data_IF_157261981558
#
_entry.id   IF_157261981558
#
_cell.length_a   1.000
_cell.length_b   1.000
_cell.length_c   1.000
_cell.angle_alpha   90.00
_cell.angle_beta   90.00
_cell.angle_gamma   90.00
#
_symmetry.space_group_name_H-M   'P 1'
#
loop_
_entity.id
_entity.type
_entity.pdbx_description
1 polymer ?
#
# COMPACT_ATOMS: atom_id res chain seq x y z
N UNK A 1 -25.13 -5.87 -1.46
CA UNK A 1 -24.45 -5.14 -1.06
C UNK A 1 -23.38 -5.94 -1.48
N UNK A 2 -22.09 -5.31 -2.29
CA UNK A 2 -21.03 -6.12 -2.81
C UNK A 2 -19.85 -6.52 -1.62
N UNK A 3 -19.45 -7.57 -1.08
CA UNK A 3 -18.28 -8.21 -0.16
C UNK A 3 -17.06 -7.64 -1.02
N UNK A 4 -15.99 -6.81 0.32
CA UNK A 4 -14.97 -6.81 -0.53
C UNK A 4 -14.39 -7.03 1.09
N UNK A 5 -13.03 -7.72 0.57
CA UNK A 5 -11.71 -8.26 1.16
C UNK A 5 -10.56 -6.91 1.32
N UNK A 6 -10.22 -6.84 2.25
CA UNK A 6 -8.96 -6.02 2.56
C UNK A 6 -7.99 -6.47 3.01
N UNK A 7 -6.56 -7.00 2.97
CA UNK A 7 -5.46 -7.45 3.66
C UNK A 7 -4.76 -6.09 3.77
N UNK A 8 -4.32 -6.06 5.26
CA UNK A 8 -3.81 -4.48 5.69
C UNK A 8 -4.31 -3.66 6.09
N UNK A 9 -5.78 -4.17 6.34
CA UNK A 9 -6.96 -2.97 6.58
C UNK A 9 -6.54 -1.93 7.91
N UNK A 10 -5.65 -2.52 9.20
CA UNK A 10 -5.47 -1.42 9.96
C UNK A 10 -3.96 -0.87 9.57
N UNK A 11 -3.13 -0.88 8.10
CA UNK A 11 -2.64 -0.16 7.94
C UNK A 11 -2.68 1.24 7.30
N UNK A 12 -1.51 2.02 7.37
CA UNK A 12 -2.37 3.38 6.24
C UNK A 12 -3.07 3.73 5.07
N UNK A 13 -2.88 2.90 4.43
CA UNK A 13 -3.59 2.75 3.22
C UNK A 13 -4.68 2.20 3.33
N UNK A 14 -4.65 0.78 4.06
CA UNK A 14 -6.23 -0.07 4.16
C UNK A 14 -7.11 0.46 4.67
N UNK A 15 -6.68 1.58 6.21
CA UNK A 15 -7.92 1.72 6.85
C UNK A 15 -8.63 2.98 5.98
N UNK A 16 -7.48 4.06 4.92
CA UNK A 16 -8.11 4.76 4.28
C UNK A 16 -9.21 4.63 3.15
N UNK A 17 -8.85 3.16 2.50
CA UNK A 17 -9.51 2.37 1.48
C UNK A 17 -10.62 2.31 2.72
N UNK A 18 -10.57 1.41 3.37
CA UNK A 18 -11.86 0.66 4.21
C UNK A 18 -12.93 1.77 4.46
N UNK A 19 -12.62 3.47 4.90
CA UNK A 19 -13.44 4.25 5.35
C UNK A 19 -14.19 4.43 3.84
N UNK A 20 -13.44 4.93 3.11
CA UNK A 20 -14.31 5.21 1.82
C UNK A 20 -14.93 3.95 1.01
N UNK A 21 -14.89 2.66 0.90
CA UNK A 21 -15.23 1.67 1.15
C UNK A 21 -16.92 1.48 2.01
N UNK A 22 -16.76 2.11 2.81
CA UNK A 22 -17.71 1.68 3.93
C UNK A 22 -18.63 2.80 3.51
N UNK A 23 -18.10 3.96 3.33
CA UNK A 23 -19.30 5.57 2.67
C UNK A 23 -20.26 5.40 1.47
N UNK A 24 -19.62 4.27 0.71
CA UNK A 24 -19.85 3.36 -1.01
C UNK A 24 -20.71 2.81 -0.54
N UNK A 25 -21.10 1.93 0.82
CA UNK A 25 -22.55 0.97 1.27
C UNK A 25 -21.62 -0.11 0.87
N UNK A 26 -20.55 -0.75 1.04
CA UNK A 26 -20.25 -1.81 0.62
C UNK A 26 -20.01 -2.73 1.99
N UNK A 27 -19.89 -3.77 1.69
CA UNK A 27 -19.79 -4.70 2.82
C UNK A 27 -18.45 -4.87 3.40
N UNK A 28 -18.01 -4.65 3.91
CA UNK A 28 -15.89 -4.59 4.40
C UNK A 28 -15.96 -5.95 5.37
N UNK A 29 -14.95 -6.43 4.98
CA UNK A 29 -13.80 -7.20 6.21
C UNK A 29 -12.38 -7.56 5.78
N UNK A 30 -11.85 -7.25 6.91
CA UNK A 30 -10.20 -7.12 6.82
C UNK A 30 -9.92 -8.39 7.42
N UNK A 31 -8.54 -8.63 6.94
CA UNK A 31 -7.57 -9.58 7.58
C UNK A 31 -6.35 -8.88 7.65
N UNK A 32 -5.28 -8.52 9.22
CA UNK A 32 -4.22 -8.13 9.68
C UNK A 32 -3.76 -8.95 10.61
N UNK A 33 -2.65 -9.13 10.61
CA UNK A 33 -1.49 -9.56 12.10
C UNK A 33 -1.27 -8.50 12.78
N UNK A 34 -1.92 -7.02 12.69
CA UNK A 34 -1.40 -5.80 13.38
C UNK A 34 0.34 -5.97 13.59
N UNK A 35 1.19 -6.52 12.97
CA UNK A 35 2.11 -6.32 13.03
C UNK A 35 2.93 -4.93 13.03
N UNK A 36 2.42 -4.22 11.59
CA UNK A 36 2.66 -2.78 11.68
C UNK A 36 1.63 -2.30 11.37
N UNK A 37 0.32 -2.75 11.83
CA UNK A 37 -0.88 -1.94 11.62
C UNK A 37 -1.32 -1.42 13.38
N UNK A 38 -1.93 -0.50 13.44
CA UNK A 38 -2.57 -0.38 14.51
C UNK A 38 -4.02 -0.40 15.01
N UNK A 39 -4.32 -1.35 16.05
CA UNK A 39 -5.41 -1.41 16.41
C UNK A 39 -6.81 -0.67 16.76
N UNK A 40 -6.15 0.97 16.96
CA UNK A 40 -6.96 1.70 17.02
C UNK A 40 -7.07 2.43 15.99
N UNK A 41 -6.98 2.05 14.62
CA UNK A 41 -6.93 2.32 13.47
C UNK A 41 -8.84 1.65 12.73
N UNK A 42 -8.92 0.78 13.77
CA UNK A 42 -9.96 -0.56 13.06
C UNK A 42 -11.23 0.26 12.83
N UNK A 43 -12.03 0.98 12.15
CA UNK A 43 -13.20 1.58 11.98
C UNK A 43 -14.45 0.84 12.42
N UNK A 44 -15.83 1.47 12.71
CA UNK A 44 -16.92 0.89 12.69
C UNK A 44 -17.57 0.38 11.42
N UNK A 45 -18.29 -0.86 11.00
CA UNK A 45 -18.99 -1.42 10.08
C UNK A 45 -18.08 -2.38 9.55
N UNK A 46 -16.66 -2.54 9.70
CA UNK A 46 -15.86 -3.43 9.13
C UNK A 46 -15.74 -4.67 9.95
N UNK A 47 -15.81 -5.64 9.62
CA UNK A 47 -15.64 -7.14 10.01
C UNK A 47 -13.64 -7.21 9.65
N UNK A 48 -12.90 -7.26 10.92
CA UNK A 48 -11.94 -7.51 11.42
C UNK A 48 -11.54 -8.85 11.82
N UNK A 49 -10.57 -9.35 11.17
CA UNK A 49 -9.79 -11.09 11.24
C UNK A 49 -8.82 -10.90 11.73
N UNK A 50 -7.99 -11.04 13.13
CA UNK A 50 -6.77 -11.16 13.38
C UNK A 50 -5.84 -12.31 12.98
N UNK A 51 -5.40 -12.06 11.71
CA UNK A 51 -4.87 -13.33 11.10
C UNK A 51 -3.48 -12.77 9.92
N UNK A 52 -2.82 -13.94 10.31
CA UNK A 52 -1.41 -14.15 9.52
C UNK A 52 -1.58 -14.75 7.84
N UNK A 53 -1.43 -13.86 7.06
CA UNK A 53 -1.78 -14.45 5.27
C UNK A 53 -0.28 -15.07 5.30
N UNK A 54 0.69 -15.37 5.87
CA UNK A 54 1.99 -15.75 5.43
C UNK A 54 1.96 -17.20 6.02
N UNK A 55 0.67 -17.85 7.27
CA UNK A 55 0.34 -18.69 7.01
C UNK A 55 -0.65 -19.65 6.54
N UNK A 56 -0.41 -21.22 6.00
CA UNK A 56 -1.22 -21.75 5.20
C UNK A 56 -2.65 -21.60 5.48
N UNK A 57 -2.56 -21.87 6.53
CA UNK A 57 -4.24 -22.63 7.60
C UNK A 57 -5.34 -21.51 7.43
N UNK A 58 -4.86 -20.10 7.01
CA UNK A 58 -6.64 -18.97 6.80
C UNK A 58 -6.92 -19.20 6.06
N UNK A 59 -6.58 -20.22 4.75
CA UNK A 59 -7.41 -20.29 3.03
C UNK A 59 -7.94 -21.66 3.08
N UNK A 60 -8.08 -22.70 4.31
CA UNK A 60 -8.02 -23.86 4.03
C UNK A 60 -9.20 -24.69 3.75
N UNK A 61 -9.35 -25.18 2.52
CA UNK A 61 -11.16 -25.58 2.15
C UNK A 61 -11.57 -26.40 2.89
N UNK A 62 -10.94 -27.04 4.19
CA UNK A 62 -11.99 -28.08 4.09
C UNK A 62 -13.06 -27.77 5.06
N UNK A 63 -14.38 -28.07 3.89
CA UNK A 63 -15.45 -28.66 5.23
C UNK A 63 -15.62 -29.12 6.00
N UNK A 64 -14.47 -29.62 6.79
CA UNK A 64 -14.32 -30.67 7.59
C UNK A 64 -13.07 -29.83 8.22
N UNK A 65 -12.94 -28.57 9.08
CA UNK A 65 -11.89 -27.95 10.07
C UNK A 65 -11.59 -28.67 11.06
N UNK A 66 -10.27 -29.55 10.89
CA UNK A 66 -9.85 -30.33 12.04
C UNK A 66 -9.19 -28.89 13.06
N UNK A 67 -9.41 -27.87 13.06
CA UNK A 67 -9.02 -27.00 13.48
C UNK A 67 -9.67 -26.64 14.68
N UNK A 68 -9.53 -27.43 15.61
CA UNK A 68 -10.64 -27.45 16.97
C UNK A 68 -10.12 -25.79 17.66
N UNK A 69 -9.15 -25.53 17.34
CA UNK A 69 -8.87 -24.08 18.04
C UNK A 69 -8.91 -22.49 17.13
N UNK A 70 -8.49 -22.53 15.83
CA UNK A 70 -8.22 -21.22 15.53
C UNK A 70 -8.96 -20.94 13.81
N UNK A 71 -9.98 -21.83 13.90
CA UNK A 71 -10.82 -21.62 12.34
C UNK A 71 -11.94 -20.02 12.78
N UNK A 72 -11.20 -19.24 12.43
CA UNK A 72 -12.36 -17.88 12.21
C UNK A 72 -13.03 -18.28 10.99
N UNK A 73 -13.62 -19.49 10.66
CA UNK A 73 -14.16 -19.80 9.28
C UNK A 73 -15.87 -18.77 8.66
N UNK A 74 -15.51 -17.22 9.51
CA UNK A 74 -16.59 -16.50 9.33
C UNK A 74 -16.08 -15.54 8.27
N UNK A 75 -14.97 -15.79 7.40
CA UNK A 75 -14.60 -14.78 6.63
C UNK A 75 -15.61 -14.84 4.94
N UNK A 76 -16.86 -14.19 5.01
CA UNK A 76 -17.42 -14.68 3.80
C UNK A 76 -17.20 -14.11 2.42
N UNK A 77 -17.10 -14.82 1.77
CA UNK A 77 -16.52 -15.08 0.30
C UNK A 77 -16.77 -13.66 0.20
N UNK A 78 -15.77 -12.79 -0.75
CA UNK A 78 -15.62 -11.79 -1.36
C UNK A 78 -15.99 -11.25 -2.51
N UNK A 79 -16.23 -10.55 -2.79
CA UNK A 79 -17.02 -10.46 -4.68
C UNK A 79 -15.26 -10.19 -5.16
N UNK A 80 -14.30 -9.02 -4.24
CA UNK A 80 -13.27 -8.94 -5.08
C UNK A 80 -12.31 -8.60 -3.29
N UNK A 81 -11.15 -8.44 -3.57
CA UNK A 81 -9.66 -8.34 -2.92
C UNK A 81 -8.59 -7.50 -3.19
N UNK A 82 -8.58 -6.58 -2.07
CA UNK A 82 -7.42 -5.40 -1.94
C UNK A 82 -6.36 -6.36 -1.54
N UNK A 83 -5.28 -6.48 -1.71
CA UNK A 83 -4.38 -7.06 -1.04
C UNK A 83 -3.02 -6.08 -0.50
N UNK A 84 -3.23 -5.23 0.12
CA UNK A 84 -2.64 -4.20 0.98
C UNK A 84 -1.47 -4.79 1.97
N UNK A 85 -1.66 -5.93 2.53
CA UNK A 85 -0.70 -6.36 2.99
C UNK A 85 0.43 -6.33 2.89
N UNK A 86 1.29 -5.66 3.25
CA UNK A 86 3.21 -5.81 2.85
C UNK A 86 3.62 -5.07 4.33
N UNK A 87 4.93 -5.50 4.56
CA UNK A 87 5.94 -4.74 5.34
C UNK A 87 6.47 -4.08 4.11
N UNK A 88 6.18 -2.78 4.27
CA UNK A 88 6.37 -1.68 3.24
C UNK A 88 7.19 -0.54 3.40
N UNK A 89 8.95 -1.53 3.67
CA UNK A 89 9.70 -0.56 3.95
C UNK A 89 11.27 -0.92 3.67
N UNK A 90 11.95 0.10 3.41
CA UNK A 90 13.80 -0.10 2.79
C UNK A 90 14.44 -0.83 4.35
N UNK A 91 14.60 0.47 5.27
CA UNK A 91 15.53 0.27 6.16
C UNK A 91 15.06 -1.24 7.08
N UNK A 92 13.12 -1.27 7.75
CA UNK A 92 13.39 -2.40 8.26
C UNK A 92 13.34 -3.72 7.26
N UNK A 93 13.57 -3.75 6.22
CA UNK A 93 13.81 -4.80 5.36
C UNK A 93 15.21 -5.39 5.27
N UNK A 94 16.07 -4.60 5.87
CA UNK A 94 17.82 -5.02 6.02
C UNK A 94 17.50 -5.70 7.33
N UNK A 95 16.93 -5.33 8.70
CA UNK A 95 16.83 -5.75 9.44
C UNK A 95 16.49 -7.19 9.99
N UNK A 96 15.10 -7.32 9.22
CA UNK A 96 14.53 -8.72 9.07
C UNK A 96 13.85 -8.88 7.51
N UNK A 97 15.00 -9.50 6.93
CA UNK A 97 14.58 -9.84 5.29
C UNK A 97 13.91 -11.12 5.69
N UNK A 98 13.50 -12.11 6.49
CA UNK A 98 13.22 -13.21 6.21
C UNK A 98 11.15 -12.51 6.58
N UNK A 99 11.05 -12.27 7.51
CA UNK A 99 9.60 -11.09 8.30
C UNK A 99 9.17 -10.76 7.02
N UNK A 100 10.28 -9.95 5.90
CA UNK A 100 9.82 -9.11 5.01
C UNK A 100 9.27 -9.89 3.88
N UNK A 101 10.07 -11.69 3.28
CA UNK A 101 9.66 -12.53 2.72
C UNK A 101 8.47 -13.05 2.65
N UNK A 102 8.42 -13.49 4.14
CA UNK A 102 7.27 -14.16 4.44
C UNK A 102 6.18 -13.52 4.31
N UNK A 103 5.73 -12.09 4.84
CA UNK A 103 4.80 -11.48 4.73
C UNK A 103 4.23 -10.62 2.87
N UNK A 104 5.45 -10.21 2.47
CA UNK A 104 5.08 -9.71 1.32
C UNK A 104 5.40 -10.85 -0.02
N UNK A 105 5.75 -12.22 0.07
CA UNK A 105 6.29 -13.14 -0.92
C UNK A 105 4.81 -14.19 -0.38
N UNK A 106 4.80 -15.06 0.76
CA UNK A 106 4.35 -16.42 0.80
C UNK A 106 2.74 -15.37 1.21
N UNK A 107 2.78 -14.58 1.77
CA UNK A 107 1.70 -14.26 2.33
C UNK A 107 1.07 -13.73 1.10
N UNK A 108 0.99 -13.27 -0.04
CA UNK A 108 0.74 -13.11 -1.52
C UNK A 108 0.71 -14.53 -2.17
N UNK A 109 1.63 -15.21 -2.25
CA UNK A 109 0.98 -16.63 -2.72
C UNK A 109 -0.25 -17.23 -1.79
N UNK A 110 -0.34 -17.54 -0.50
CA UNK A 110 -1.32 -17.61 0.14
C UNK A 110 -3.11 -17.23 0.19
N UNK A 111 -2.55 -15.86 -0.57
CA UNK A 111 -3.83 -14.96 -1.06
C UNK A 111 -4.03 -15.59 -2.58
N UNK A 112 -3.40 -15.65 -3.03
CA UNK A 112 -3.25 -16.05 -4.89
C UNK A 112 -3.92 -17.65 -4.90
N UNK A 113 -3.73 -17.94 -3.82
CA UNK A 113 -4.62 -19.74 -3.71
C UNK A 113 -6.16 -19.32 -3.44
N UNK A 114 -5.80 -18.51 -2.54
CA UNK A 114 -7.32 -18.43 -1.98
C UNK A 114 -8.42 -18.00 -3.14
N UNK A 115 -8.12 -17.03 -3.98
CA UNK A 115 -8.55 -16.34 -5.01
C UNK A 115 -8.76 -17.28 -6.53
N UNK A 116 -7.71 -18.14 -6.53
CA UNK A 116 -7.54 -18.98 -7.80
C UNK A 116 -8.16 -19.88 -7.29
N UNK A 117 -8.84 -20.81 -6.40
CA UNK A 117 -9.57 -21.92 -5.86
C UNK A 117 -11.34 -21.49 -6.29
N UNK A 118 -11.79 -19.56 -5.90
CA UNK A 118 -12.44 -18.93 -6.10
C UNK A 118 -13.40 -18.52 -7.10
N UNK A 119 -11.87 -18.28 -8.15
CA UNK A 119 -12.16 -17.39 -8.94
C UNK A 119 -12.44 -15.57 -8.76
N UNK A 120 -11.66 -15.34 -7.35
CA UNK A 120 -12.37 -13.77 -6.92
C UNK A 120 -10.75 -12.79 -7.37
N UNK A 121 -11.78 -11.78 -7.80
CA UNK A 121 -10.63 -10.77 -8.47
C UNK A 121 -9.42 -9.93 -7.34
N UNK A 122 -8.66 -9.69 -7.67
CA UNK A 122 -7.51 -9.05 -6.59
C UNK A 122 -6.77 -7.83 -7.24
N UNK A 123 -6.58 -6.87 -6.23
CA UNK A 123 -5.88 -5.46 -6.86
C UNK A 123 -4.98 -6.09 -5.41
N UNK A 124 -3.49 -5.98 -6.48
CA UNK A 124 -2.39 -5.95 -5.44
C UNK A 124 -1.52 -4.61 -5.57
N UNK A 125 -1.32 -4.38 -4.58
CA UNK A 125 -0.45 -3.01 -3.86
C UNK A 125 0.60 -2.93 -4.60
N UNK A 126 1.38 -2.98 -4.92
CA UNK A 126 2.81 -2.92 -5.39
C UNK A 126 3.93 -1.69 -5.29
N UNK A 127 4.92 -1.26 -5.90
CA UNK A 127 5.46 -0.21 -5.27
C UNK A 127 6.36 0.19 -6.42
N UNK A 128 6.46 1.66 -6.78
CA UNK A 128 7.18 2.21 -7.44
C UNK A 128 9.09 2.01 -7.28
N UNK A 129 8.81 1.08 -6.36
CA UNK A 129 10.89 0.98 -6.04
C UNK A 129 11.20 -0.39 -7.28
N UNK A 130 10.24 -0.95 -7.96
CA UNK A 130 10.07 -2.12 -9.24
C UNK A 130 10.74 -1.72 -10.11
N UNK A 131 10.89 -0.22 -10.58
CA UNK A 131 11.08 0.38 -11.67
C UNK A 131 12.87 0.35 -11.43
N UNK A 132 13.42 0.83 -10.58
CA UNK A 132 14.99 0.52 -10.09
C UNK A 132 15.32 -0.98 -10.18
N UNK A 133 16.19 -1.12 -9.43
CA UNK A 133 17.57 -2.23 -9.05
C UNK A 133 16.53 -3.29 -8.16
N UNK A 134 15.83 -4.29 -8.50
CA UNK A 134 14.54 -4.73 -8.03
C UNK A 134 16.37 -5.68 -6.61
N UNK A 135 17.62 -5.71 -6.51
CA UNK A 135 18.45 -6.60 -6.01
C UNK A 135 19.02 -5.51 -4.91
N UNK A 136 18.44 -4.19 -4.74
CA UNK A 136 19.01 -2.98 -4.39
C UNK A 136 18.67 -3.24 -2.60
N UNK A 137 17.68 -4.30 -2.23
CA UNK A 137 16.99 -4.30 -1.23
C UNK A 137 16.26 -5.08 -0.73
N UNK A 138 16.22 -5.99 0.07
CA UNK A 138 14.97 -7.15 0.39
C UNK A 138 13.40 -6.35 0.46
N UNK A 139 13.11 -5.60 0.55
CA UNK A 139 11.69 -4.79 0.33
C UNK A 139 11.63 -4.75 -1.46
N UNK A 140 12.51 -4.21 -2.09
CA UNK A 140 12.12 -4.35 -3.71
C UNK A 140 11.98 -5.49 -4.35
N UNK A 141 13.29 -6.39 -3.74
CA UNK A 141 13.01 -7.32 -4.01
C UNK A 141 11.46 -8.46 -4.23
N UNK A 142 11.09 -8.17 -2.73
CA UNK A 142 10.06 -9.07 -2.59
C UNK A 142 8.72 -8.44 -3.31
N UNK A 143 8.97 -6.84 -3.11
CA UNK A 143 7.53 -6.20 -4.06
C UNK A 143 7.59 -7.07 -5.32
N UNK A 144 9.00 -6.76 -5.86
CA UNK A 144 9.03 -7.40 -7.28
C UNK A 144 8.62 -8.90 -7.38
N UNK A 145 8.91 -9.68 -6.53
CA UNK A 145 8.28 -11.18 -6.35
C UNK A 145 7.15 -11.18 -6.17
N UNK A 146 6.22 -10.57 -5.33
CA UNK A 146 4.84 -10.72 -5.55
C UNK A 146 4.31 -10.17 -6.89
N UNK A 147 4.54 -8.99 -7.63
CA UNK A 147 4.27 -8.52 -8.73
C UNK A 147 4.24 -9.91 -10.16
N UNK A 148 5.28 -10.33 -10.19
CA UNK A 148 5.86 -12.46 -10.55
C UNK A 148 4.59 -12.90 -10.52
N UNK A 149 4.37 -12.93 -8.83
CA UNK A 149 3.29 -14.09 -8.62
C UNK A 149 2.14 -13.70 -9.21
N UNK A 150 1.36 -12.18 -9.23
CA UNK A 150 0.25 -11.64 -9.83
C UNK A 150 0.50 -11.71 -11.29
N UNK A 151 1.37 -11.66 -12.01
CA UNK A 151 1.23 -12.25 -13.52
C UNK A 151 0.97 -13.79 -13.86
N UNK A 152 1.84 -14.71 -13.47
CA UNK A 152 2.03 -16.11 -13.06
C UNK A 152 0.41 -16.45 -12.92
N UNK A 153 -0.29 -15.78 -12.03
CA UNK A 153 -1.55 -16.46 -11.63
C UNK A 153 -2.87 -15.89 -12.55
N UNK A 154 -2.67 -14.41 -13.10
CA UNK A 154 -3.38 -14.23 -13.94
C UNK A 154 -2.80 -15.02 -15.43
N UNK A 155 -1.90 -15.13 -15.67
CA UNK A 155 -1.44 -16.02 -17.24
C UNK A 155 -1.65 -17.21 -17.21
N UNK A 156 -1.76 -18.20 -15.92
CA UNK A 156 -2.22 -19.43 -15.72
C UNK A 156 -2.97 -20.07 -15.73
N UNK A 157 -3.67 -19.03 -14.87
CA UNK A 157 -4.91 -19.88 -13.95
C UNK A 157 -5.65 -18.82 -13.92
N UNK A 158 -5.92 -18.25 -15.42
CA UNK A 158 -7.24 -16.91 -15.83
C UNK A 158 -7.49 -16.27 -14.06
N UNK A 159 -6.72 -15.59 -13.31
CA UNK A 159 -7.05 -15.26 -12.21
C UNK A 159 -7.01 -13.59 -12.53
N UNK A 160 -8.21 -13.18 -12.09
CA UNK A 160 -8.53 -11.41 -12.87
C UNK A 160 -7.73 -10.61 -11.83
N UNK A 161 -6.64 -9.96 -12.02
CA UNK A 161 -5.79 -9.22 -11.32
C UNK A 161 -5.63 -8.06 -12.05
N UNK A 162 -4.93 -7.00 -10.89
CA UNK A 162 -4.34 -5.80 -11.65
C UNK A 162 -3.06 -5.67 -10.39
N UNK A 163 -2.12 -4.89 -10.95
CA UNK A 163 -1.07 -4.36 -10.32
C UNK A 163 -1.14 -3.30 -10.53
N UNK A 164 -0.95 -2.64 -8.89
CA UNK A 164 -1.34 -0.78 -8.64
C UNK A 164 0.48 -0.59 -7.88
N UNK A 165 0.99 0.10 -8.94
CA UNK A 165 2.18 0.72 -8.16
C UNK A 165 2.21 1.86 -7.81
N UNK A 166 2.27 1.85 -6.53
CA UNK A 166 1.79 3.56 -5.24
C UNK A 166 3.78 3.70 -5.34
N UNK A 167 3.73 5.20 -5.52
CA UNK A 167 4.86 6.25 -5.24
C UNK A 167 4.60 6.49 -3.82
N UNK A 168 5.24 7.11 -3.30
CA UNK A 168 5.39 7.43 -2.17
C UNK A 168 3.97 8.34 -1.46
N UNK A 169 3.54 7.61 -0.82
CA UNK A 169 1.83 7.85 -0.23
C UNK A 169 2.07 8.71 0.50
N UNK A 170 1.20 9.54 0.98
CA UNK A 170 1.57 10.83 2.05
C UNK A 170 -0.48 10.82 2.41
N UNK A 171 -0.24 11.36 3.54
CA UNK A 171 -2.01 11.81 3.95
C UNK A 171 -2.21 11.39 5.48
N UNK A 172 -3.71 11.71 5.37
CA UNK A 172 -4.62 11.33 6.68
C UNK A 172 -4.28 9.82 7.45
N UNK A 173 -4.01 9.69 8.91
CA UNK A 173 -3.32 8.54 9.18
C UNK A 173 -1.86 7.70 9.12
N UNK A 174 -1.35 8.51 8.53
CA UNK A 174 0.18 8.00 7.93
C UNK A 174 0.74 8.13 9.14
N UNK A 175 1.63 6.88 9.03
CA UNK A 175 2.68 6.74 10.32
C UNK A 175 3.72 8.26 10.94
N UNK A 176 3.73 8.19 11.95
CA UNK A 176 4.22 9.86 12.35
C UNK A 176 5.56 8.75 13.42
N UNK A 177 5.75 7.35 13.99
CA UNK A 177 6.48 6.84 14.47
C UNK A 177 6.82 5.54 14.05
N UNK A 178 7.94 5.13 14.79
CA UNK A 178 8.47 4.08 14.23
C UNK A 178 9.03 3.84 13.23
N UNK A 179 9.83 3.02 12.68
CA UNK A 179 10.29 2.33 11.45
C UNK A 179 9.82 2.37 10.28
N UNK A 180 8.28 2.81 10.28
CA UNK A 180 7.31 2.45 9.02
C UNK A 180 7.18 3.91 8.83
N UNK A 181 7.64 4.63 9.23
CA UNK A 181 7.32 6.54 8.82
C UNK A 181 7.88 6.66 7.63
N UNK A 182 7.15 7.58 6.96
CA UNK A 182 7.72 8.12 5.38
C UNK A 182 8.35 9.76 6.22
N UNK A 183 9.32 9.95 5.09
CA UNK A 183 9.66 11.30 5.41
C UNK A 183 8.42 12.60 5.75
N UNK A 184 7.51 12.70 5.13
CA UNK A 184 6.55 13.05 5.46
C UNK A 184 5.99 13.18 6.90
N UNK A 185 5.38 12.06 7.65
CA UNK A 185 5.41 11.57 8.89
C UNK A 185 6.51 12.01 9.98
N UNK A 186 7.73 11.80 9.53
CA UNK A 186 8.95 12.40 10.34
C UNK A 186 8.59 13.94 10.48
N UNK A 187 8.36 14.51 9.70
CA UNK A 187 8.70 15.73 9.55
C UNK A 187 7.59 16.61 10.42
N UNK A 188 6.47 16.03 10.44
CA UNK A 188 5.29 16.43 11.09
C UNK A 188 5.56 16.18 12.87
N UNK A 189 6.11 14.96 12.97
CA UNK A 189 6.25 14.49 14.48
C UNK A 189 7.29 15.34 14.88
N UNK A 190 8.30 15.71 14.07
CA UNK A 190 9.77 16.83 14.58
C UNK A 190 9.38 18.30 14.68
N UNK A 191 8.52 18.63 13.79
CA UNK A 191 7.62 19.99 13.64
C UNK A 191 6.92 19.91 14.75
N UNK A 192 6.01 19.37 15.44
CA UNK A 192 5.24 19.32 16.51
C UNK A 192 5.52 19.09 18.07
N UNK A 193 7.04 18.61 17.81
CA UNK A 193 7.67 18.84 18.96
C UNK A 193 8.76 20.01 18.90
N UNK A 194 8.93 20.68 17.90
CA UNK A 194 9.88 22.08 17.96
C UNK A 194 11.53 21.34 17.74
N UNK A 195 11.68 19.98 17.31
CA UNK A 195 12.43 19.53 16.92
C UNK A 195 13.46 19.91 15.79
N UNK A 196 14.42 20.07 14.95
CA UNK A 196 15.26 20.48 13.87
C UNK A 196 14.37 19.05 12.82
N UNK A 197 14.07 19.30 11.38
CA UNK A 197 13.67 18.50 10.68
C UNK A 197 14.64 17.35 10.14
N UNK A 198 15.28 16.19 10.49
CA UNK A 198 16.43 15.65 9.84
C UNK A 198 16.45 15.07 8.48
N UNK A 199 17.20 15.23 7.10
CA UNK A 199 17.38 15.39 6.30
C UNK A 199 18.19 14.09 6.35
N UNK A 200 18.05 13.12 5.51
CA UNK A 200 18.81 12.00 4.69
C UNK A 200 20.07 12.82 3.57
N UNK A 201 21.38 12.11 3.47
CA UNK A 201 22.40 12.77 2.48
C UNK A 201 22.36 14.71 2.42
N UNK A 202 22.11 14.44 0.88
CA UNK A 202 21.81 16.05 0.80
C UNK A 202 20.60 17.00 0.49
N UNK A 203 19.82 16.00 0.89
CA UNK A 203 18.25 16.13 0.16
C UNK A 203 17.81 16.87 -0.99
N UNK A 204 18.95 16.75 -2.04
CA UNK A 204 18.38 16.61 -3.32
C UNK A 204 17.66 15.40 -3.75
N UNK A 205 17.53 14.61 -3.37
CA UNK A 205 16.74 13.24 -3.77
C UNK A 205 15.18 13.56 -3.90
N UNK A 206 14.68 13.15 -4.91
CA UNK A 206 13.32 13.86 -5.40
C UNK A 206 12.41 12.75 -5.43
N UNK A 207 10.91 12.88 -4.93
CA UNK A 207 10.04 11.88 -4.95
C UNK A 207 9.03 12.31 -5.60
N UNK A 208 8.45 11.69 -6.12
CA UNK A 208 6.87 11.78 -6.56
C UNK A 208 5.80 11.14 -5.47
N UNK A 209 5.62 12.35 -4.67
CA UNK A 209 4.38 12.11 -2.98
C UNK A 209 3.13 12.00 -4.18
N UNK A 210 2.50 11.11 -3.52
CA UNK A 210 0.99 10.69 -4.13
C UNK A 210 -0.08 10.67 -3.40
N UNK A 211 -1.15 11.42 -3.16
CA UNK A 211 -2.63 11.92 -1.86
C UNK A 211 -3.19 10.53 -1.36
N UNK A 212 -2.66 10.13 -0.35
CA UNK A 212 -3.64 8.41 -0.36
C UNK A 212 -5.01 8.43 -0.75
N UNK A 213 -5.67 9.69 -0.56
CA UNK A 213 -6.92 9.65 -1.39
C UNK A 213 -7.14 9.50 -2.78
N UNK A 214 -6.04 10.02 -3.36
CA UNK A 214 -6.05 9.49 -4.88
C UNK A 214 -5.59 7.78 -5.14
N UNK A 215 -4.73 7.49 -4.11
CA UNK A 215 -4.42 5.84 -4.19
C UNK A 215 -5.79 5.57 -4.20
N UNK A 216 -6.95 6.01 -3.08
CA UNK A 216 -8.50 5.19 -2.77
C UNK A 216 -9.03 4.93 -4.07
N UNK A 217 -9.11 6.40 -4.61
CA UNK A 217 -9.75 6.09 -5.93
C UNK A 217 -9.37 5.71 -6.48
N UNK A 218 -7.93 5.84 -6.79
CA UNK A 218 -7.25 4.76 -8.12
C UNK A 218 -7.75 3.18 -7.83
N UNK A 219 -7.73 2.85 -6.71
CA UNK A 219 -7.99 1.08 -6.47
C UNK A 219 -9.63 1.15 -6.25
N UNK A 220 -10.64 1.93 -6.02
CA UNK A 220 -11.55 1.80 -6.42
C UNK A 220 -12.19 1.69 -7.84
N UNK A 221 -11.39 2.62 -8.81
CA UNK A 221 -11.51 2.40 -10.32
C UNK A 221 -11.07 1.25 -10.66
N UNK A 222 -10.11 1.02 -10.33
CA UNK A 222 -9.92 -0.74 -10.96
C UNK A 222 -10.66 -1.47 -10.37
N UNK A 223 -11.03 -1.53 -9.20
CA UNK A 223 -12.63 -2.48 -8.44
C UNK A 223 -13.47 -2.07 -9.69
N UNK A 224 -14.14 -1.68 -9.92
CA UNK A 224 -15.21 -0.91 -10.89
C UNK A 224 -14.92 -1.81 -12.43
N UNK A 225 -13.68 -1.84 -12.97
CA UNK A 225 -13.54 -1.84 -14.32
C UNK A 225 -13.47 -3.57 -14.29
N UNK A 226 -12.27 -4.08 -13.29
CA UNK A 226 -12.36 -5.65 -13.42
C UNK A 226 -13.23 -6.31 -12.94
N UNK A 227 -14.52 -5.94 -12.23
CA UNK A 227 -15.85 -6.47 -12.08
C UNK A 227 -16.68 -6.31 -13.23
N UNK A 228 -16.49 -5.11 -13.98
CA UNK A 228 -17.49 -5.03 -15.36
C UNK A 228 -17.04 -5.98 -16.45
N UNK A 229 -17.70 -5.80 -17.41
CA UNK A 229 -17.83 -6.08 -18.63
C UNK A 229 -16.19 -5.93 -19.74
N UNK A 230 -15.53 -4.91 -18.63
CA UNK A 230 -14.50 -4.13 -19.25
C UNK A 230 -12.89 -4.66 -18.61
N UNK A 231 -13.42 -5.90 -18.05
CA UNK A 231 -12.04 -6.70 -17.28
C UNK A 231 -11.04 -6.94 -17.80
N UNK A 232 -11.45 -7.72 -19.61
CA UNK A 232 -10.07 -7.32 -20.38
C UNK A 232 -9.46 -6.51 -20.50
N UNK A 233 -10.19 -5.30 -20.33
CA UNK A 233 -8.80 -3.86 -20.66
C UNK A 233 -7.87 -3.70 -19.20
N UNK A 234 -8.46 -4.17 -17.93
CA UNK A 234 -7.44 -3.87 -17.22
C UNK A 234 -6.73 -5.53 -16.30
N UNK A 235 -7.40 -6.65 -16.75
CA UNK A 235 -7.06 -7.53 -15.99
C UNK A 235 -5.51 -8.20 -16.67
N UNK A 236 -4.54 -8.28 -15.52
CA UNK A 236 -3.26 -8.56 -15.86
C UNK A 236 -2.31 -7.37 -15.93
N UNK A 237 -3.04 -6.12 -16.08
CA UNK A 237 -2.16 -4.81 -16.45
C UNK A 237 -1.25 -4.14 -15.33
N UNK A 238 -0.20 -3.87 -15.50
CA UNK A 238 0.11 -2.24 -14.04
C UNK A 238 -0.24 -0.76 -14.76
N UNK A 239 -0.66 -1.00 -13.56
CA UNK A 239 -1.33 0.38 -13.30
C UNK A 239 -0.79 1.38 -12.17
N UNK A 240 0.13 2.56 -12.75
CA UNK A 240 1.30 3.28 -11.83
C UNK A 240 0.23 5.01 -10.95
N UNK A 241 0.22 4.11 -10.11
CA UNK A 241 -0.40 5.70 -9.10
C UNK A 241 0.50 6.58 -8.60
N UNK A 242 0.94 7.17 -9.28
CA UNK A 242 2.03 8.66 -9.07
C UNK A 242 1.48 9.61 -9.46
N UNK A 243 2.05 10.85 -8.50
CA UNK A 243 1.31 11.87 -8.83
C UNK A 243 1.52 12.85 -10.19
N UNK A 244 2.56 12.36 -10.77
CA UNK A 244 3.39 12.83 -12.26
C UNK A 244 4.42 14.48 -11.90
N UNK A 245 4.15 14.44 -10.36
CA UNK A 245 5.28 15.71 -9.94
C UNK A 245 5.70 15.08 -8.63
N UNK A 246 6.81 15.66 -9.20
CA UNK A 246 8.16 15.29 -8.07
C UNK A 246 8.89 16.58 -7.22
N UNK A 247 8.74 16.50 -6.02
CA UNK A 247 9.94 16.66 -5.08
C UNK A 247 11.00 16.62 -4.18
N UNK A 248 11.76 17.48 -4.03
CA UNK A 248 13.62 16.85 -3.24
C UNK A 248 12.60 17.05 -1.80
N UNK A 249 13.39 16.28 -0.71
CA UNK A 249 13.22 16.62 0.34
C UNK A 249 13.63 18.02 0.74
N UNK A 250 14.40 19.14 0.34
CA UNK A 250 14.94 19.99 0.68
C UNK A 250 13.31 21.14 0.28
N UNK A 251 12.88 20.99 -0.54
CA UNK A 251 11.78 21.52 -0.90
C UNK A 251 10.57 21.15 0.29
N UNK A 252 10.57 19.88 0.67
CA UNK A 252 9.44 19.57 1.68
C UNK A 252 9.79 20.06 2.70
N UNK A 253 11.54 19.97 3.39
CA UNK A 253 11.46 20.56 4.44
C UNK A 253 11.52 22.32 4.25
N UNK A 254 11.29 22.96 4.07
CA UNK A 254 11.45 24.36 3.28
C UNK A 254 10.00 24.82 3.38
N UNK A 255 9.07 23.97 3.01
CA UNK A 255 7.68 23.86 3.16
C UNK A 255 7.10 24.31 5.06
N UNK A 256 7.73 24.12 5.62
CA UNK A 256 7.32 23.99 6.99
C UNK A 256 7.72 25.42 7.52
N UNK A 257 8.54 25.90 7.06
CA UNK A 257 8.43 27.88 7.29
C UNK A 257 9.83 27.81 6.71
N UNK A 258 9.97 29.43 6.79
CA UNK A 258 11.10 29.85 6.13
C UNK A 258 12.46 29.66 7.21
N UNK A 259 13.47 29.43 7.03
CA UNK A 259 14.67 28.72 7.72
C UNK A 259 14.01 28.10 9.61
N UNK A 260 13.44 27.10 9.12
CA UNK A 260 12.82 26.33 10.21
C UNK A 260 14.49 25.44 10.08
N UNK A 261 14.58 24.72 11.59
CA UNK A 261 15.92 23.86 11.31
C UNK A 261 16.12 22.47 11.00
N UNK A 262 17.05 22.72 10.22
CA UNK A 262 17.15 21.44 10.04
C UNK A 262 18.69 20.68 10.03
N UNK A 263 18.55 19.32 10.13
CA UNK A 263 19.79 18.59 10.76
C UNK A 263 19.85 17.50 9.24
N UNK A 264 21.19 17.73 8.50
CA UNK A 264 21.78 16.41 7.93
C UNK A 264 22.00 15.08 8.36
N UNK A 265 21.94 14.19 8.01
CA UNK A 265 21.85 12.90 8.35
C UNK A 265 23.06 12.21 7.25
N UNK A 266 23.68 10.96 7.63
CA UNK A 266 24.00 10.54 6.72
C UNK A 266 23.20 9.51 5.66
N UNK A 267 23.68 9.30 4.48
CA UNK A 267 23.11 8.38 3.70
C UNK A 267 22.38 7.34 3.72
N UNK A 268 21.10 6.81 3.37
CA UNK A 268 20.80 5.24 3.74
C UNK A 268 21.25 4.66 2.42
N UNK A 269 21.53 3.27 2.37
CA UNK A 269 21.92 2.16 1.77
C UNK A 269 20.20 2.14 1.07
N UNK A 270 20.46 1.88 -0.54
CA UNK A 270 19.26 1.00 -1.22
C UNK A 270 17.75 2.16 -1.22
N UNK A 271 18.24 3.74 -1.27
CA UNK A 271 17.37 4.33 -1.74
C UNK A 271 17.68 5.01 -2.83
N UNK A 272 16.76 5.45 -3.46
CA UNK A 272 16.76 5.95 -4.66
C UNK A 272 17.16 7.55 -5.03
N UNK A 273 17.65 7.77 -6.00
CA UNK A 273 17.77 9.56 -6.42
C UNK A 273 16.59 9.89 -7.04
N UNK A 274 15.84 9.54 -7.43
CA UNK A 274 14.37 10.27 -8.11
C UNK A 274 13.61 9.25 -8.61
N UNK A 275 12.34 9.54 -8.28
CA UNK A 275 10.98 8.54 -8.28
C UNK A 275 9.89 9.71 -9.27
N UNK A 276 9.61 9.26 -10.63
CA UNK A 276 8.63 10.32 -11.11
C UNK A 276 7.76 9.11 -11.98
N UNK A 277 6.57 9.31 -11.68
CA UNK A 277 5.57 8.76 -12.76
C UNK A 277 5.18 9.89 -14.18
N UNK A 278 5.78 8.99 -15.11
CA UNK A 278 5.59 9.24 -16.47
C UNK A 278 4.58 8.81 -17.42
N UNK A 279 3.84 7.58 -16.51
CA UNK A 279 2.82 6.64 -16.93
C UNK A 279 1.80 7.34 -17.08
N UNK A 280 0.73 7.38 -18.47
CA UNK A 280 -0.54 8.00 -18.47
C UNK A 280 -1.36 6.62 -18.61
N UNK A 281 -0.99 5.80 -18.49
CA UNK A 281 -2.01 4.21 -18.61
C UNK A 281 -3.41 4.90 -17.44
N UNK A 282 -2.98 5.38 -16.27
CA UNK A 282 -4.18 5.34 -14.91
C UNK A 282 -4.91 6.34 -15.74
N UNK A 283 -4.79 7.24 -16.20
CA UNK A 283 -5.68 8.30 -16.64
C UNK A 283 -6.40 7.76 -18.32
N UNK A 284 -5.82 7.03 -18.81
CA UNK A 284 -6.38 6.60 -19.89
C UNK A 284 -7.36 5.48 -19.99
N UNK A 285 -7.17 4.61 -19.10
CA UNK A 285 -8.07 3.47 -18.79
C UNK A 285 -9.43 3.86 -17.88
N UNK A 286 -8.65 3.96 -16.42
CA UNK A 286 -9.28 4.53 -15.09
C UNK A 286 -10.00 6.02 -15.51
N UNK A 287 -9.52 7.00 -16.20
CA UNK A 287 -9.95 8.27 -16.13
C UNK A 287 -9.49 8.71 -14.87
N UNK A 288 -8.41 8.29 -14.11
CA UNK A 288 -8.05 8.48 -12.68
C UNK A 288 -7.02 9.47 -13.03
N UNK A 289 -7.21 10.70 -11.87
CA UNK A 289 -6.16 12.11 -12.08
C UNK A 289 -6.03 12.63 -10.96
N UNK A 290 -4.61 12.26 -10.62
CA UNK A 290 -4.27 13.21 -8.73
C UNK A 290 -4.38 14.16 -8.91
N UNK A 291 -5.25 14.33 -7.70
CA UNK A 291 -5.46 15.95 -7.02
C UNK A 291 -4.36 16.67 -6.11
N UNK A 292 -3.97 15.85 -5.49
CA UNK A 292 -3.33 16.18 -4.46
C UNK A 292 -1.81 16.68 -4.42
N UNK A 293 -1.91 18.33 -3.48
CA UNK A 293 -0.41 18.32 -4.08
C UNK A 293 0.25 18.16 -2.67
N UNK A 294 1.56 17.68 -2.32
CA UNK A 294 2.12 17.57 -0.73
C UNK A 294 2.43 18.84 -0.15
N UNK A 295 2.53 19.81 -1.36
CA UNK A 295 3.07 21.32 -0.26
C UNK A 295 1.80 21.95 0.28
N UNK A 296 0.74 21.84 -1.12
CA UNK A 296 -0.21 22.34 -0.14
C UNK A 296 -1.23 22.06 0.83
N UNK A 297 -0.93 20.52 1.07
CA UNK A 297 -1.46 19.36 2.10
C UNK A 297 -0.52 19.98 3.64
N UNK A 298 1.04 20.37 3.18
CA UNK A 298 1.55 20.43 4.60
C UNK A 298 0.83 22.32 5.38
N UNK A 299 1.09 22.84 3.77
CA UNK A 299 0.71 24.69 4.47
C UNK A 299 -0.60 24.36 4.95
N UNK A 300 -1.75 23.86 4.76
CA UNK A 300 -2.69 23.72 5.33
C UNK A 300 -2.70 22.82 6.58
N UNK A 301 -1.72 22.09 7.04
CA UNK A 301 -1.87 21.18 8.23
C UNK A 301 -1.16 22.08 8.86
N UNK A 302 -0.31 22.76 8.67
CA UNK A 302 0.37 24.00 9.87
C UNK A 302 -0.09 25.38 10.21
N UNK A 303 -1.29 25.59 9.55
CA UNK A 303 -2.42 26.73 10.23
C UNK A 303 -3.27 26.28 10.83
N UNK A 304 -3.53 25.23 10.94
CA UNK A 304 -4.47 24.09 12.21
C UNK A 304 -3.65 24.26 13.59
#
# INVERSE_FOLDING_TARGET
MKKVLVTGGVGFVGTNLIEELLKQGYKVSSVDNYDTGKKERELEGCKYHNIDISKPSWWSLSDSCWCEFWCDCEIEQPDIIFHLAARARIQPSFEDPQATFRSNVLGTQNVLEYVRLRNIPVIYAASSSSHGDVHANPYTFTKWQGEELIRLYNKVFNVPTVITRFYNVYGERQNTEGAYCNVLGIFERQYGEGRPLTITGDGEQRRDFTYVKDIVDGLIRCSYILESNRSHKISGEEIELGNGKNYSINELADSFGENYPTKYLDERPGEVRESLNTDTKAQDILGWNPSGDILDYIKNKLVR
#
